data_IF_228340120334
#
_entry.id   IF_228340120334
#
_cell.length_a   1.000
_cell.length_b   1.000
_cell.length_c   1.000
_cell.angle_alpha   90.00
_cell.angle_beta   90.00
_cell.angle_gamma   90.00
#
_symmetry.space_group_name_H-M   'P 1'
#
loop_
_entity.id
_entity.type
_entity.pdbx_description
1 polymer ?
#
# COMPACT_ATOMS: atom_id res chain seq x y z
N UNK A 1 2.65 11.44 2.16
CA UNK A 1 1.70 12.11 2.67
C UNK A 1 0.88 13.02 1.78
N UNK A 2 1.86 13.86 1.33
CA UNK A 2 0.76 15.21 0.49
C UNK A 2 0.41 14.65 -0.87
N UNK A 3 1.14 13.63 -1.85
CA UNK A 3 0.58 13.03 -2.71
C UNK A 3 -1.25 12.72 -2.36
N UNK A 4 -0.92 11.17 -1.37
CA UNK A 4 -2.16 10.27 -0.96
C UNK A 4 -3.13 11.45 -0.55
N UNK A 5 -3.30 12.62 -0.09
CA UNK A 5 -4.04 13.51 0.09
C UNK A 5 -4.42 14.06 -0.60
N UNK A 6 -4.06 14.85 -1.72
CA UNK A 6 -4.58 15.20 -2.93
C UNK A 6 -5.19 14.20 -3.71
N UNK A 7 -4.82 12.58 -4.16
CA UNK A 7 -5.56 11.59 -4.64
C UNK A 7 -7.30 12.01 -3.64
N UNK A 8 -7.12 11.67 -2.21
CA UNK A 8 -7.99 11.89 -1.45
C UNK A 8 -9.27 12.98 -1.86
N UNK A 9 -8.87 14.07 -1.74
CA UNK A 9 -9.45 14.92 -2.39
C UNK A 9 -10.06 14.76 -3.52
N UNK A 10 -9.62 14.36 -4.51
CA UNK A 10 -9.92 13.79 -6.39
C UNK A 10 -11.57 12.98 -6.14
N UNK A 11 -11.24 11.96 -5.02
CA UNK A 11 -11.88 10.99 -5.25
C UNK A 11 -13.39 11.88 -4.35
N UNK A 12 -13.29 12.94 -3.39
CA UNK A 12 -13.99 12.82 -2.31
C UNK A 12 -14.69 13.70 -3.27
N UNK A 13 -14.13 15.10 -4.38
CA UNK A 13 -14.81 15.50 -4.80
C UNK A 13 -15.68 14.87 -5.98
N UNK A 14 -15.24 14.00 -6.71
CA UNK A 14 -16.11 13.32 -7.72
C UNK A 14 -17.13 12.75 -6.84
N UNK A 15 -17.62 12.16 -5.46
CA UNK A 15 -18.17 11.71 -4.37
C UNK A 15 -19.23 13.03 -4.29
N UNK A 16 -18.73 14.04 -4.07
CA UNK A 16 -19.54 15.27 -3.82
C UNK A 16 -20.30 15.73 -4.66
N UNK A 17 -19.53 15.85 -6.29
CA UNK A 17 -20.21 16.08 -7.75
C UNK A 17 -21.55 15.50 -8.06
N UNK A 18 -21.41 13.75 -7.47
CA UNK A 18 -22.60 13.34 -7.88
C UNK A 18 -23.85 13.27 -7.03
N UNK A 19 -23.44 14.08 -5.78
CA UNK A 19 -24.42 14.27 -4.69
C UNK A 19 -24.92 15.43 -4.66
N UNK A 20 -25.05 16.20 -5.92
CA UNK A 20 -24.91 17.89 -6.78
C UNK A 20 -24.36 18.99 -5.59
N UNK A 21 -23.26 18.60 -4.64
CA UNK A 21 -22.52 19.15 -3.69
C UNK A 21 -21.46 20.38 -4.24
N UNK A 22 -21.66 20.90 -5.17
CA UNK A 22 -20.46 21.36 -6.07
C UNK A 22 -19.42 22.41 -5.56
N UNK A 23 -20.23 22.74 -4.15
CA UNK A 23 -19.57 23.75 -3.32
C UNK A 23 -18.25 22.91 -2.63
N UNK A 24 -18.95 21.89 -2.03
CA UNK A 24 -17.63 20.94 -1.20
C UNK A 24 -16.79 20.40 -2.17
N UNK A 25 -17.60 19.91 -3.33
CA UNK A 25 -16.05 19.36 -4.34
C UNK A 25 -14.87 20.49 -4.83
N UNK A 26 -15.47 22.21 -4.75
CA UNK A 26 -14.71 23.08 -4.97
C UNK A 26 -13.14 23.21 -3.70
N UNK A 27 -14.30 23.26 -2.47
CA UNK A 27 -14.04 23.08 -1.00
C UNK A 27 -12.61 22.01 -1.28
N UNK A 28 -12.79 21.22 -1.61
CA UNK A 28 -11.75 20.05 -1.34
C UNK A 28 -10.80 19.82 -2.58
N UNK A 29 -11.05 20.37 -3.49
CA UNK A 29 -9.95 20.71 -4.74
C UNK A 29 -9.39 22.00 -4.28
N UNK A 30 -10.00 23.04 -4.22
CA UNK A 30 -8.63 23.96 -3.17
C UNK A 30 -8.35 23.85 -2.44
N UNK A 31 -8.21 22.36 -1.70
CA UNK A 31 -7.22 22.12 -0.57
C UNK A 31 -7.63 22.32 0.75
N UNK A 32 -9.07 22.75 1.01
CA UNK A 32 -9.36 23.52 2.22
C UNK A 32 -9.99 22.19 3.41
N UNK A 33 -10.73 21.07 2.75
CA UNK A 33 -12.01 20.12 2.75
C UNK A 33 -10.90 18.76 3.38
N UNK A 34 -9.46 19.18 3.98
CA UNK A 34 -8.70 17.60 4.75
C UNK A 34 -9.61 17.20 5.81
N UNK A 35 -10.28 18.15 6.50
CA UNK A 35 -11.04 17.35 7.84
C UNK A 35 -12.44 16.85 7.46
N UNK A 36 -13.15 17.17 6.02
CA UNK A 36 -14.14 16.44 5.45
C UNK A 36 -13.91 14.55 6.35
N UNK A 37 -14.79 14.43 6.75
CA UNK A 37 -15.03 12.95 6.91
C UNK A 37 -14.94 12.02 5.53
N UNK A 38 -15.28 12.62 4.84
CA UNK A 38 -15.38 12.10 2.96
C UNK A 38 -13.68 11.61 2.85
N UNK A 39 -12.94 13.14 2.81
CA UNK A 39 -11.23 12.77 2.29
C UNK A 39 -10.79 12.26 3.49
N UNK A 40 -11.02 12.12 4.44
CA UNK A 40 -10.05 11.20 5.50
C UNK A 40 -10.36 9.24 5.47
N UNK A 41 -11.30 9.60 5.53
CA UNK A 41 -11.96 8.09 4.64
C UNK A 41 -10.99 7.71 3.27
N UNK A 42 -10.96 7.71 2.49
CA UNK A 42 -10.89 8.28 1.52
C UNK A 42 -8.51 8.09 1.57
N UNK A 43 -8.43 8.89 1.98
CA UNK A 43 -7.32 9.02 3.04
C UNK A 43 -6.64 7.58 3.70
N UNK A 44 -7.49 6.92 4.43
CA UNK A 44 -7.42 6.26 5.27
C UNK A 44 -7.58 5.01 4.46
N UNK A 45 -8.16 5.10 3.56
CA UNK A 45 -8.42 3.43 2.58
C UNK A 45 -7.51 3.54 1.65
N UNK A 46 -6.87 4.76 0.87
CA UNK A 46 -5.64 4.31 0.36
C UNK A 46 -4.14 4.48 1.02
N UNK A 47 -4.38 4.71 2.21
CA UNK A 47 -3.29 4.62 2.96
C UNK A 47 -3.06 2.88 3.19
N UNK A 48 -4.01 2.10 3.84
CA UNK A 48 -4.03 1.13 3.96
C UNK A 48 -3.91 0.02 2.59
N UNK A 49 -4.42 0.63 1.80
CA UNK A 49 -3.85 0.19 -0.26
C UNK A 49 -2.37 -0.17 -0.34
N UNK A 50 -2.07 1.18 0.09
CA UNK A 50 -0.86 1.68 -0.13
C UNK A 50 0.48 0.66 0.54
N UNK A 51 -0.08 0.70 2.13
CA UNK A 51 0.70 -0.27 2.81
C UNK A 51 0.61 -1.83 2.44
N UNK A 52 -0.34 -2.14 2.32
CA UNK A 52 -0.88 -3.78 1.16
C UNK A 52 -0.11 -3.87 0.11
N UNK A 53 0.19 -2.98 -0.68
CA UNK A 53 0.96 -3.15 -2.43
C UNK A 53 2.34 -2.99 -1.57
N UNK A 54 3.03 -2.38 -0.76
CA UNK A 54 4.08 -2.17 -0.01
C UNK A 54 4.66 -3.46 0.77
N UNK A 55 3.89 -4.49 1.17
CA UNK A 55 3.87 -5.50 1.68
C UNK A 55 4.17 -6.83 0.81
N UNK A 56 3.50 -6.72 -0.22
CA UNK A 56 3.31 -7.33 -1.41
C UNK A 56 4.98 -6.96 -2.28
N UNK A 57 5.06 -6.18 -2.56
CA UNK A 57 6.34 -5.60 -3.30
C UNK A 57 7.54 -5.86 -2.82
N UNK A 58 7.72 -5.91 -1.28
CA UNK A 58 8.95 -6.03 -0.78
C UNK A 58 9.05 -7.51 -0.95
N UNK A 59 8.01 -8.38 -0.57
CA UNK A 59 8.02 -9.98 -1.03
C UNK A 59 8.70 -10.17 -2.58
N UNK A 60 7.83 -9.87 -3.02
CA UNK A 60 8.00 -9.80 -4.63
C UNK A 60 9.42 -9.70 -5.29
N UNK A 61 10.49 -8.82 -4.31
CA UNK A 61 12.00 -7.98 -4.62
C UNK A 61 12.66 -9.18 -4.19
N UNK A 62 11.98 -9.64 -2.88
CA UNK A 62 13.01 -10.44 -2.43
C UNK A 62 13.04 -12.31 -3.40
N UNK A 63 11.69 -12.80 -3.74
CA UNK A 63 11.92 -13.81 -4.93
C UNK A 63 12.52 -13.26 -5.93
N UNK A 64 12.47 -12.01 -6.41
CA UNK A 64 13.30 -11.65 -7.94
C UNK A 64 14.47 -11.26 -7.64
N UNK A 65 15.23 -11.30 -6.44
CA UNK A 65 16.85 -11.39 -5.96
C UNK A 65 16.74 -12.90 -6.88
N UNK A 66 17.97 -12.72 -7.58
CA UNK A 66 18.89 -14.18 -8.04
C UNK A 66 19.66 -14.57 -6.59
N UNK A 67 19.93 -13.42 -5.93
CA UNK A 67 20.87 -14.04 -4.30
C UNK A 67 20.22 -14.54 -3.56
N UNK A 68 18.73 -14.55 -3.32
CA UNK A 68 18.15 -14.99 -2.88
C UNK A 68 17.82 -16.62 -2.92
N UNK A 69 17.96 -16.78 -3.75
CA UNK A 69 17.94 -18.34 -4.46
C UNK A 69 19.61 -19.31 -4.45
N UNK A 70 20.59 -17.91 -3.78
CA UNK A 70 22.75 -18.69 -4.05
C UNK A 70 22.17 -19.38 -2.81
N UNK A 71 22.37 -20.93 -2.46
CA UNK A 71 22.54 -21.78 -2.01
C UNK A 71 24.06 -21.51 -1.37
N UNK A 72 24.91 -21.15 -1.96
CA UNK A 72 26.50 -20.21 -1.35
C UNK A 72 26.39 -19.46 -0.51
N UNK A 73 25.14 -18.64 -0.88
CA UNK A 73 25.03 -17.55 0.18
C UNK A 73 24.02 -17.86 1.71
N UNK A 74 24.23 -16.96 2.66
CA UNK A 74 23.82 -17.60 4.18
C UNK A 74 22.60 -16.98 3.23
N UNK A 75 21.31 -18.00 3.91
CA UNK A 75 20.04 -17.76 3.64
C UNK A 75 19.47 -18.61 2.48
N UNK A 76 20.79 -18.34 1.44
CA UNK A 76 19.97 -19.37 0.44
C UNK A 76 19.45 -20.73 0.66
N UNK A 77 19.87 -21.38 0.96
CA UNK A 77 19.30 -22.82 1.65
C UNK A 77 17.87 -23.17 2.72
N UNK A 78 17.60 -21.67 3.34
CA UNK A 78 16.42 -21.71 3.76
C UNK A 78 15.27 -21.25 2.61
N UNK A 79 15.76 -20.24 1.71
CA UNK A 79 14.89 -20.18 0.15
C UNK A 79 14.56 -21.00 -0.42
N UNK A 80 15.49 -22.10 -0.16
CA UNK A 80 14.83 -23.07 -1.50
C UNK A 80 13.37 -24.13 0.00
N UNK A 81 13.42 -23.79 0.86
CA UNK A 81 12.35 -24.45 2.03
C UNK A 81 11.56 -23.49 2.28
N UNK A 82 11.59 -21.77 1.68
CA UNK A 82 10.33 -21.31 2.09
C UNK A 82 8.49 -21.83 1.29
N UNK A 83 8.99 -22.28 0.40
CA UNK A 83 7.96 -22.85 0.00
C UNK A 83 6.59 -21.72 -0.48
N UNK A 84 7.01 -20.86 -0.20
CA UNK A 84 5.79 -19.94 -0.20
C UNK A 84 5.06 -19.32 0.87
N UNK A 85 5.77 -19.59 2.12
CA UNK A 85 5.85 -18.86 3.47
C UNK A 85 5.61 -17.73 3.63
N UNK A 86 6.45 -16.75 2.87
CA UNK A 86 6.82 -15.44 2.95
C UNK A 86 5.20 -14.89 2.12
N UNK A 87 5.16 -15.42 1.02
CA UNK A 87 4.16 -14.87 0.09
C UNK A 87 2.67 -14.98 1.08
N UNK A 88 2.49 -16.29 1.70
CA UNK A 88 1.05 -16.77 2.65
C UNK A 88 1.32 -15.71 3.88
N UNK A 89 2.51 -14.98 4.49
CA UNK A 89 2.73 -14.42 5.59
C UNK A 89 2.26 -13.13 4.73
N UNK A 90 2.83 -12.85 3.75
CA UNK A 90 2.26 -11.12 3.25
C UNK A 90 1.10 -10.93 2.89
N UNK A 91 0.20 -11.80 1.99
CA UNK A 91 -0.97 -12.27 1.74
C UNK A 91 -2.26 -11.87 3.26
N UNK A 92 -1.98 -12.45 4.25
CA UNK A 92 -2.28 -12.73 5.88
C UNK A 92 -2.12 -11.35 6.58
N UNK A 93 -1.13 -10.29 5.85
CA UNK A 93 -0.97 -8.75 6.52
C UNK A 93 0.20 -8.64 7.11
N UNK A 94 1.15 -9.65 7.12
CA UNK A 94 2.28 -9.81 8.16
C UNK A 94 3.31 -9.02 7.16
N UNK A 95 4.51 -8.53 8.17
CA UNK A 95 6.02 -8.26 6.92
C UNK A 95 6.36 -9.64 6.30
N UNK A 96 6.68 -9.10 5.19
CA UNK A 96 7.52 -10.01 4.11
C UNK A 96 9.04 -10.28 5.45
N UNK A 97 9.15 -11.76 6.27
CA UNK A 97 10.05 -11.85 6.85
C UNK A 97 11.07 -13.01 6.36
N UNK A 98 12.08 -12.85 5.71
CA UNK A 98 13.34 -13.90 5.97
C UNK A 98 14.55 -13.42 6.74
N UNK A 99 15.30 -14.54 7.47
CA UNK A 99 16.26 -14.51 8.27
C UNK A 99 17.38 -14.74 7.38
N UNK A 100 18.17 -13.83 7.11
CA UNK A 100 19.25 -13.71 6.63
C UNK A 100 20.34 -13.71 7.65
N UNK A 101 21.12 -14.41 8.09
CA UNK A 101 21.55 -14.41 9.09
C UNK A 101 23.22 -15.29 8.29
#
# INVERSE_FOLDING_TARGET
MTNLIKRARGVAAGYFDELKRHDLSQVVLDGSGDDLPEVQMVANLLSGEAERLLRYETALKQYADPEFWDDAMPGGALAMHDSGEMARNVLAGRTAFFHRD
#
